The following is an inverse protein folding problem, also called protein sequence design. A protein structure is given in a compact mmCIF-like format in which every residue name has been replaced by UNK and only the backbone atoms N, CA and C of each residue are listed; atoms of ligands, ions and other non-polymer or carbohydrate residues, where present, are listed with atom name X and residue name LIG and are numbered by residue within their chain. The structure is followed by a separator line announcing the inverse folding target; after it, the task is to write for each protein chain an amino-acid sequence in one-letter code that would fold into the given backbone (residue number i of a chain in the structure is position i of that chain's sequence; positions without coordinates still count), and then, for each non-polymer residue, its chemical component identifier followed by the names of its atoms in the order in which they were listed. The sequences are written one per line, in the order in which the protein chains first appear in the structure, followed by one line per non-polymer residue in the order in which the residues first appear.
data_IF_839281486178
#
_entry.id   IF_839281486178
#
_cell.length_a   1.000
_cell.length_b   1.000
_cell.length_c   1.000
_cell.angle_alpha   90.00
_cell.angle_beta   90.00
_cell.angle_gamma   90.00
#
_symmetry.space_group_name_H-M   'P 1'
#
loop_
_entity.id
_entity.type
_entity.pdbx_description
1 polymer ?
#
# COMPACT_ATOMS: atom_id res chain seq x y z
N UNK A 1 8.11 14.50 34.48
CA UNK A 1 7.30 14.50 33.32
C UNK A 1 7.41 13.38 32.33
N UNK A 2 7.17 12.15 32.58
CA UNK A 2 7.23 11.41 31.54
C UNK A 2 6.78 11.70 29.93
N UNK A 3 7.62 12.11 28.36
CA UNK A 3 7.43 12.37 27.26
C UNK A 3 6.55 10.94 27.01
N UNK A 4 5.52 10.56 27.26
CA UNK A 4 4.98 9.41 26.30
C UNK A 4 5.00 9.66 24.80
N UNK A 5 6.29 9.30 24.28
CA UNK A 5 6.20 8.98 23.00
C UNK A 5 5.11 8.16 22.53
N UNK A 6 4.41 8.92 21.86
CA UNK A 6 3.23 8.07 21.32
C UNK A 6 3.86 7.46 20.12
N UNK A 7 4.33 6.36 20.51
CA UNK A 7 4.74 5.66 18.91
C UNK A 7 3.60 5.48 18.04
N UNK A 8 3.24 6.43 17.27
CA UNK A 8 2.81 6.74 16.04
C UNK A 8 3.29 5.56 15.19
N UNK A 9 2.41 4.78 15.06
CA UNK A 9 2.69 3.46 14.05
C UNK A 9 3.61 4.09 12.81
N UNK A 10 4.58 4.05 12.92
CA UNK A 10 5.69 4.88 11.63
C UNK A 10 6.05 3.65 10.53
N UNK A 11 5.39 4.03 9.58
CA UNK A 11 5.87 2.83 8.20
C UNK A 11 7.38 3.26 8.45
N UNK A 12 8.31 2.60 7.67
CA UNK A 12 9.03 3.20 7.51
C UNK A 12 8.91 4.07 5.88
N UNK A 13 9.19 5.04 6.01
CA UNK A 13 9.16 5.99 4.38
C UNK A 13 9.30 5.40 3.37
N UNK A 14 10.47 3.93 3.43
CA UNK A 14 10.97 3.65 2.56
C UNK A 14 10.27 2.27 1.52
N UNK A 15 8.62 2.31 2.25
CA UNK A 15 7.45 1.75 1.68
C UNK A 15 6.85 2.21 0.95
N UNK A 16 6.65 3.68 1.41
CA UNK A 16 5.39 4.50 0.86
C UNK A 16 6.31 5.10 -0.77
N UNK A 17 5.53 5.00 -1.70
CA UNK A 17 5.24 5.18 -2.98
C UNK A 17 4.31 6.67 -3.64
N UNK A 18 4.99 6.71 -4.43
CA UNK A 18 3.94 7.96 -5.20
C UNK A 18 2.99 7.45 -6.06
N UNK A 19 1.91 8.04 -6.16
CA UNK A 19 0.55 7.47 -6.63
C UNK A 19 0.98 7.40 -8.11
N UNK A 20 1.67 8.29 -9.07
CA UNK A 20 2.28 8.13 -10.23
C UNK A 20 2.98 6.77 -10.88
N UNK A 21 3.87 5.66 -10.16
CA UNK A 21 4.40 4.89 -10.04
C UNK A 21 3.35 3.94 -10.07
N UNK A 22 1.96 3.76 -9.97
CA UNK A 22 1.14 2.58 -9.93
C UNK A 22 0.19 2.98 -10.48
N UNK A 23 -0.33 2.12 -11.75
CA UNK A 23 -1.32 1.86 -12.67
C UNK A 23 -1.89 0.85 -12.29
N UNK A 24 -3.68 1.06 -11.90
CA UNK A 24 -4.54 0.20 -11.14
C UNK A 24 -5.26 -0.65 -12.70
N UNK A 25 -4.88 -1.98 -12.45
CA UNK A 25 -5.44 -2.30 -13.90
C UNK A 25 -6.73 -3.15 -13.83
N UNK A 26 -7.11 -4.09 -13.80
CA UNK A 26 -8.72 -5.36 -13.31
C UNK A 26 -8.68 -5.91 -12.35
N UNK A 27 -10.03 -5.79 -11.54
CA UNK A 27 -9.96 -6.43 -10.51
C UNK A 27 -10.03 -7.94 -10.53
N UNK A 28 -9.51 -8.48 -9.69
CA UNK A 28 -9.29 -10.20 -9.63
C UNK A 28 -9.68 -10.86 -9.03
N UNK A 29 -10.47 -11.90 -8.93
CA UNK A 29 -11.14 -13.47 -8.16
C UNK A 29 -12.67 -12.64 -8.22
N UNK A 30 -13.61 -13.14 -7.57
CA UNK A 30 -14.73 -12.77 -7.19
C UNK A 30 -15.07 -11.92 -5.64
N UNK A 31 -14.00 -11.81 -5.19
CA UNK A 31 -13.77 -11.40 -3.73
C UNK A 31 -13.97 -9.94 -3.48
N UNK A 32 -14.31 -9.63 -4.37
CA UNK A 32 -13.68 -7.65 -4.24
C UNK A 32 -13.08 -6.94 -3.52
N UNK A 33 -11.76 -7.57 -3.69
CA UNK A 33 -10.21 -7.52 -3.14
C UNK A 33 -9.29 -7.32 -3.87
N UNK A 34 -8.38 -7.50 -4.72
CA UNK A 34 -7.58 -7.76 -5.42
C UNK A 34 -7.69 -6.93 -6.60
N UNK A 35 -6.59 -6.45 -6.97
CA UNK A 35 -6.43 -5.92 -8.60
C UNK A 35 -5.24 -6.50 -9.10
N UNK A 36 -5.28 -6.67 -10.02
CA UNK A 36 -4.27 -6.60 -10.83
C UNK A 36 -3.42 -5.14 -11.26
N UNK A 37 -2.07 -4.69 -11.52
CA UNK A 37 -1.73 -3.06 -11.47
C UNK A 37 -0.23 -3.33 -11.85
N UNK A 38 0.56 -2.38 -12.48
CA UNK A 38 1.80 -2.00 -12.60
C UNK A 38 2.70 -1.41 -11.41
N UNK A 39 3.72 -1.49 -11.64
CA UNK A 39 4.85 -0.74 -10.89
C UNK A 39 5.98 -0.15 -11.51
N UNK A 40 5.66 1.43 -11.89
CA UNK A 40 6.52 1.84 -12.71
C UNK A 40 8.07 2.39 -11.69
N UNK A 41 8.91 1.91 -12.56
CA UNK A 41 10.09 1.98 -11.53
C UNK A 41 10.96 2.86 -12.70
N UNK A 42 11.90 3.70 -12.51
CA UNK A 42 12.85 4.71 -13.24
C UNK A 42 13.77 4.15 -13.73
N UNK A 43 13.60 4.52 -15.27
CA UNK A 43 15.04 3.54 -16.03
C UNK A 43 14.78 1.80 -15.60
N UNK A 44 14.00 1.00 -15.19
CA UNK A 44 13.52 -0.39 -15.03
C UNK A 44 12.35 -0.65 -15.70
N UNK A 45 11.98 -2.01 -15.76
CA UNK A 45 11.19 -2.48 -16.67
C UNK A 45 10.19 -1.95 -15.83
N UNK A 46 8.81 -2.14 -15.99
CA UNK A 46 7.48 -1.69 -15.34
C UNK A 46 7.25 -3.32 -14.85
N UNK A 47 6.86 -3.17 -13.49
CA UNK A 47 6.40 -4.95 -12.85
C UNK A 47 5.43 -4.85 -12.76
N UNK A 48 4.58 -6.65 -13.34
CA UNK A 48 3.11 -6.67 -12.55
C UNK A 48 3.20 -6.48 -10.96
N UNK A 49 2.41 -6.29 -10.31
CA UNK A 49 1.76 -5.85 -8.91
C UNK A 49 0.16 -6.62 -8.58
N UNK A 50 0.01 -7.10 -7.58
CA UNK A 50 -1.22 -7.34 -6.98
C UNK A 50 -1.73 -5.90 -5.91
N UNK A 51 -2.62 -5.34 -6.49
CA UNK A 51 -3.11 -3.95 -5.48
C UNK A 51 -4.42 -4.62 -4.61
N UNK A 52 -4.02 -4.03 -3.34
CA UNK A 52 -5.70 -4.20 -2.77
C UNK A 52 -5.70 -2.56 -2.11
N UNK A 53 -6.96 -2.63 -2.38
CA UNK A 53 -7.43 -1.37 -2.31
C UNK A 53 -8.33 -1.23 -1.25
N UNK A 54 -7.98 0.27 -0.24
CA UNK A 54 -8.48 0.24 0.71
C UNK A 54 -9.53 1.71 0.74
N UNK A 55 -10.43 1.56 1.71
CA UNK A 55 -11.29 3.18 1.56
C UNK A 55 -11.71 3.55 2.70
N UNK A 56 -12.30 4.62 2.82
CA UNK A 56 -12.43 5.31 3.93
C UNK A 56 -11.58 6.37 4.54
N UNK A 57 -12.39 7.41 5.19
CA UNK A 57 -11.84 8.94 5.82
C UNK A 57 -10.69 8.47 6.42
N UNK A 58 -10.23 7.03 6.66
CA UNK A 58 -9.07 6.48 7.76
C UNK A 58 -8.18 5.55 6.85
N UNK A 59 -8.19 5.47 5.92
CA UNK A 59 -7.71 4.68 4.73
C UNK A 59 -6.25 4.54 5.08
N UNK A 60 -5.66 5.67 5.00
CA UNK A 60 -4.14 5.98 5.19
C UNK A 60 -3.71 5.14 6.21
N UNK A 61 -4.32 5.41 7.14
CA UNK A 61 -4.12 4.98 8.88
C UNK A 61 -3.76 3.13 9.04
N UNK A 62 -5.31 3.25 8.63
CA UNK A 62 -5.36 1.63 8.58
C UNK A 62 -4.30 1.25 7.87
N UNK A 63 -4.04 1.09 6.63
CA UNK A 63 -3.16 0.74 5.61
C UNK A 63 -1.76 0.79 6.33
N UNK A 64 -1.01 2.04 6.94
CA UNK A 64 -0.01 1.93 7.78
C UNK A 64 -0.10 1.02 9.07
N UNK A 65 -0.77 1.39 9.83
CA UNK A 65 -1.04 0.15 10.99
C UNK A 65 -1.32 -1.43 10.49
N UNK A 66 -1.88 -1.64 9.56
CA UNK A 66 -1.92 -3.11 9.17
C UNK A 66 -0.81 -3.71 7.74
N UNK A 67 0.49 -2.81 8.02
CA UNK A 67 1.50 -3.42 6.86
C UNK A 67 2.36 -3.77 7.83
N UNK A 68 2.47 -4.16 9.22
CA UNK A 68 2.94 -3.98 10.20
C UNK A 68 2.62 -6.20 9.66
N UNK A 69 1.45 -6.38 10.09
CA UNK A 69 1.04 -7.72 9.94
C UNK A 69 0.92 -8.66 8.72
N UNK A 70 1.11 -7.79 7.80
CA UNK A 70 1.62 -7.67 6.14
C UNK A 70 2.37 -8.03 5.55
N UNK A 71 3.91 -7.44 6.31
CA UNK A 71 5.05 -8.05 6.03
C UNK A 71 5.58 -9.20 6.42
N UNK A 72 4.70 -9.47 7.51
CA UNK A 72 4.97 -10.98 8.23
C UNK A 72 4.31 -11.87 7.29
N UNK A 73 3.80 -11.50 6.71
CA UNK A 73 2.63 -12.77 5.62
C UNK A 73 2.75 -12.46 4.23
N UNK A 74 3.07 -11.54 4.09
CA UNK A 74 2.99 -11.22 2.47
C UNK A 74 4.24 -10.65 2.35
N UNK A 75 4.68 -10.35 0.70
CA UNK A 75 5.89 -9.42 -0.04
C UNK A 75 5.12 -8.37 -0.53
N UNK A 76 5.19 -7.64 1.00
CA UNK A 76 4.57 -5.86 0.49
C UNK A 76 5.87 -5.48 -0.19
N UNK A 77 5.35 -4.57 -0.98
CA UNK A 77 6.71 -3.73 -2.14
C UNK A 77 6.20 -2.50 -1.71
N UNK A 78 5.28 -1.82 -1.24
CA UNK A 78 4.89 -0.68 -0.75
C UNK A 78 3.64 -0.14 -0.90
N UNK A 79 2.99 0.79 -0.22
CA UNK A 79 2.06 1.53 0.27
C UNK A 79 1.53 2.91 -0.53
N UNK A 80 0.82 3.44 -1.25
CA UNK A 80 0.04 4.22 -1.78
C UNK A 80 -1.12 5.07 -0.95
N UNK A 81 -0.58 6.42 -0.75
CA UNK A 81 -2.24 7.54 -0.67
C UNK A 81 -2.31 7.90 -1.79
N UNK A 82 -3.54 7.38 -2.35
CA UNK A 82 -3.91 7.93 -3.79
C UNK A 82 -4.67 9.41 -3.63
N UNK A 83 -5.84 9.24 -2.71
CA UNK A 83 -7.05 10.35 -2.01
C UNK A 83 -6.76 10.22 -0.75
N UNK A 84 -7.46 10.98 -0.20
CA UNK A 84 -7.12 11.15 1.04
C UNK A 84 -8.77 9.90 1.87
N UNK A 85 -8.91 9.71 1.30
CA UNK A 85 -10.57 8.23 0.99
C UNK A 85 -9.71 7.09 0.98
N UNK A 86 -8.76 6.95 -0.02
CA UNK A 86 -8.65 5.91 -1.27
C UNK A 86 -6.90 5.48 -1.04
N UNK A 87 -6.66 4.34 -0.40
CA UNK A 87 -5.24 3.99 -0.45
C UNK A 87 -4.93 2.55 -0.37
N UNK A 88 -3.89 2.40 -1.51
CA UNK A 88 -3.58 1.14 -1.96
C UNK A 88 -2.24 0.29 -1.12
N UNK A 89 -2.17 -0.82 -1.08
CA UNK A 89 -1.45 -2.42 -0.60
C UNK A 89 -0.67 -2.46 -1.85
N UNK A 90 0.54 -2.18 -2.11
CA UNK A 90 1.44 -2.74 -3.54
C UNK A 90 1.49 -4.35 -2.91
N UNK A 91 1.81 -5.21 -3.79
CA UNK A 91 1.87 -6.46 -3.25
C UNK A 91 2.92 -7.10 -4.56
N UNK A 92 3.83 -8.07 -4.36
CA UNK A 92 4.36 -8.95 -5.57
C UNK A 92 3.32 -10.01 -5.83
N UNK A 93 3.26 -9.91 -7.53
CA UNK A 93 2.67 -10.79 -8.19
C UNK A 93 3.19 -12.56 -7.95
#
# INVERSE_FOLDING_TARGET
MSVTMDAACSVSQQYILSADRVVLGEETGSDGGLWEGVLKTAGQRNRAVAIKRVFGSDAASRIRHDIRQLLSRRRVVGLVDVTPTESYVVLES
#
